data_IF_328033122853
#
_entry.id   IF_328033122853
#
_cell.length_a   1.000
_cell.length_b   1.000
_cell.length_c   1.000
_cell.angle_alpha   90.00
_cell.angle_beta   90.00
_cell.angle_gamma   90.00
#
_symmetry.space_group_name_H-M   'P 1'
#
loop_
_entity.id
_entity.type
_entity.pdbx_description
1 polymer ?
#
# COMPACT_ATOMS: atom_id res chain seq x y z
N UNK A 1 -11.58 44.54 -17.61
CA UNK A 1 -12.16 43.43 -16.79
C UNK A 1 -11.68 42.43 -16.76
N UNK A 2 -11.13 41.28 -18.14
CA UNK A 2 -10.53 40.22 -18.51
C UNK A 2 -9.43 39.72 -17.38
N UNK A 3 -9.06 41.17 -17.92
CA UNK A 3 -7.03 41.01 -17.13
C UNK A 3 -7.56 40.72 -15.93
N UNK A 4 -8.05 41.23 -15.11
CA UNK A 4 -7.80 40.95 -13.40
C UNK A 4 -8.61 39.82 -12.89
N UNK A 5 -9.88 39.11 -13.70
CA UNK A 5 -9.87 38.06 -13.35
C UNK A 5 -8.96 36.85 -14.06
N UNK A 6 -8.39 37.28 -14.82
CA UNK A 6 -6.84 35.95 -15.41
C UNK A 6 -5.56 35.89 -14.28
N UNK A 7 -5.61 37.70 -13.99
CA UNK A 7 -4.27 37.87 -12.97
C UNK A 7 -4.65 36.87 -12.16
N UNK A 8 -6.04 37.59 -11.34
CA UNK A 8 -7.05 36.36 -10.02
C UNK A 8 -6.12 35.06 -9.73
N UNK A 9 -7.14 34.61 -10.89
CA UNK A 9 -7.24 32.68 -11.24
C UNK A 9 -5.50 32.69 -11.15
N UNK A 10 -4.89 33.32 -11.74
CA UNK A 10 -3.21 33.16 -12.11
C UNK A 10 -2.59 33.02 -10.63
N UNK A 11 -3.09 33.67 -9.83
CA UNK A 11 -2.44 33.98 -8.30
C UNK A 11 -3.22 32.49 -7.29
N UNK A 12 -4.33 32.49 -7.84
CA UNK A 12 -4.94 31.07 -7.05
C UNK A 12 -4.40 29.60 -7.72
N UNK A 13 -3.74 29.42 -8.81
CA UNK A 13 -3.02 28.61 -9.82
C UNK A 13 -1.93 28.20 -8.88
N UNK A 14 -0.99 29.40 -8.64
CA UNK A 14 0.18 29.74 -8.09
C UNK A 14 -0.07 29.08 -7.01
N UNK A 15 -0.88 28.91 -5.84
CA UNK A 15 -0.73 28.56 -4.74
C UNK A 15 -1.24 27.35 -5.13
N UNK A 16 -2.05 26.45 -5.40
CA UNK A 16 -2.44 24.97 -5.66
C UNK A 16 -1.43 24.43 -6.22
N UNK A 17 -1.03 24.93 -7.08
CA UNK A 17 -0.14 24.11 -8.08
C UNK A 17 1.12 23.77 -7.05
N UNK A 18 1.67 24.47 -6.13
CA UNK A 18 2.08 24.19 -4.74
C UNK A 18 1.84 23.42 -3.84
N UNK A 19 0.61 23.74 -3.25
CA UNK A 19 -0.28 23.00 -1.72
C UNK A 19 -0.35 21.55 -2.47
N UNK A 20 -0.51 21.63 -3.58
CA UNK A 20 -0.74 19.75 -4.09
C UNK A 20 0.44 19.03 -4.22
N UNK A 21 1.54 19.68 -4.32
CA UNK A 21 3.12 18.98 -4.30
C UNK A 21 2.89 18.83 -2.28
N UNK A 22 2.88 19.81 -1.71
CA UNK A 22 2.75 20.05 -0.40
C UNK A 22 2.35 18.82 0.07
N UNK A 23 0.75 18.68 0.24
CA UNK A 23 0.28 17.69 0.12
C UNK A 23 0.84 15.93 -0.08
N UNK A 24 1.77 16.28 -1.08
CA UNK A 24 2.44 14.40 -1.49
C UNK A 24 4.13 14.41 -1.03
N UNK A 25 4.55 15.76 0.16
CA UNK A 25 5.35 14.79 1.04
C UNK A 25 4.98 14.15 2.20
N UNK A 26 5.15 13.10 1.48
CA UNK A 26 4.39 11.73 2.69
C UNK A 26 5.49 11.56 3.50
N UNK A 27 6.99 11.49 3.32
CA UNK A 27 7.73 11.44 4.62
C UNK A 27 7.86 12.81 5.68
N UNK A 28 7.90 14.13 5.00
CA UNK A 28 7.55 15.18 5.91
C UNK A 28 6.19 15.17 6.75
N UNK A 29 4.88 14.80 6.12
CA UNK A 29 3.60 14.18 6.73
C UNK A 29 4.00 13.30 8.04
N UNK A 30 4.58 12.17 7.57
CA UNK A 30 4.94 11.48 8.43
C UNK A 30 5.72 11.89 9.52
N UNK A 31 6.86 12.65 9.52
CA UNK A 31 7.19 13.23 10.48
C UNK A 31 6.66 14.16 11.14
N UNK A 32 5.72 14.94 10.66
CA UNK A 32 4.65 16.09 11.08
C UNK A 32 3.75 15.19 11.87
N UNK A 33 3.27 14.38 11.69
CA UNK A 33 2.26 13.44 12.18
C UNK A 33 3.07 12.67 13.98
N UNK A 34 4.02 12.19 13.74
CA UNK A 34 4.45 11.84 14.70
C UNK A 34 5.49 12.75 15.32
N UNK A 35 5.48 14.14 15.24
CA UNK A 35 5.37 15.59 15.93
C UNK A 35 3.75 15.73 16.94
N UNK A 36 2.69 14.94 17.06
CA UNK A 36 1.34 15.34 17.38
C UNK A 36 1.13 16.43 16.62
N UNK A 37 0.83 17.17 15.57
CA UNK A 37 0.00 18.09 14.64
C UNK A 37 -1.00 17.62 13.81
N UNK A 38 -0.67 16.05 14.11
CA UNK A 38 -2.59 15.42 13.55
C UNK A 38 -3.91 16.06 14.40
N UNK A 39 -3.20 16.86 16.02
CA UNK A 39 -4.43 17.13 16.78
C UNK A 39 -4.67 18.35 16.00
N UNK A 40 -3.84 18.95 15.29
CA UNK A 40 -4.29 20.46 14.57
C UNK A 40 -4.77 20.46 13.46
N UNK A 41 -4.44 19.33 12.69
CA UNK A 41 -4.45 19.48 10.80
C UNK A 41 -4.98 17.92 10.49
N UNK A 42 -5.83 17.54 9.81
CA UNK A 42 -5.80 16.31 9.09
C UNK A 42 -5.10 16.29 8.61
N UNK A 43 -4.16 15.90 8.90
CA UNK A 43 -2.80 15.06 8.27
C UNK A 43 -2.71 13.57 7.61
N UNK A 44 -3.76 12.79 7.98
CA UNK A 44 -3.97 11.38 7.30
C UNK A 44 -4.94 11.37 5.94
N UNK A 45 -5.65 12.46 5.93
CA UNK A 45 -6.29 13.00 4.46
C UNK A 45 -5.75 14.00 3.51
N UNK A 46 -4.27 13.92 3.62
CA UNK A 46 -3.86 14.41 2.51
C UNK A 46 -4.27 14.15 1.01
N UNK A 47 -4.10 12.64 0.62
CA UNK A 47 -4.42 12.43 -0.18
C UNK A 47 -5.77 12.56 -0.91
N UNK A 48 -7.42 12.85 -0.06
CA UNK A 48 -8.32 13.44 -0.11
C UNK A 48 -7.94 15.12 -0.54
N UNK A 49 -7.39 15.77 0.16
CA UNK A 49 -7.07 17.13 -0.13
C UNK A 49 -5.66 17.29 -1.34
N UNK A 50 -5.15 16.47 -2.02
CA UNK A 50 -4.74 16.20 -3.29
C UNK A 50 -5.51 16.41 -4.01
N UNK A 51 -6.67 15.89 -3.75
CA UNK A 51 -7.68 15.39 -5.23
C UNK A 51 -8.39 16.68 -4.99
N UNK A 52 -8.58 17.55 -4.18
CA UNK A 52 -9.42 18.37 -4.14
C UNK A 52 -8.76 19.74 -4.89
N UNK A 53 -7.30 19.82 -4.30
CA UNK A 53 -6.33 20.79 -5.04
C UNK A 53 -6.78 20.67 -6.53
N UNK A 54 -6.47 19.10 -6.96
CA UNK A 54 -6.60 18.74 -8.34
C UNK A 54 -7.67 19.28 -9.49
N UNK A 55 -9.15 19.01 -8.48
CA UNK A 55 -10.07 19.77 -8.71
C UNK A 55 -10.24 21.58 -9.07
N UNK A 56 -9.18 21.55 -8.07
CA UNK A 56 -9.54 23.53 -7.94
C UNK A 56 -8.43 24.10 -9.12
N UNK A 57 -7.05 23.17 -9.14
CA UNK A 57 -5.99 23.50 -10.02
C UNK A 57 -7.09 23.62 -11.68
N UNK A 58 -7.67 22.86 -12.09
CA UNK A 58 -8.56 22.30 -13.33
C UNK A 58 -9.23 23.56 -13.56
N UNK A 59 -10.55 24.00 -12.00
CA UNK A 59 -11.54 24.67 -12.34
C UNK A 59 -10.74 26.46 -12.60
N UNK A 60 -10.16 26.67 -11.51
CA UNK A 60 -9.18 27.36 -12.30
C UNK A 60 -8.71 28.37 -13.61
N UNK A 61 -7.98 26.89 -14.19
CA UNK A 61 -6.99 26.92 -15.23
C UNK A 61 -8.20 27.07 -16.35
N UNK A 62 -8.79 26.66 -16.21
CA UNK A 62 -10.21 26.60 -17.51
C UNK A 62 -10.82 27.86 -17.33
N UNK A 63 -11.34 28.97 -15.81
CA UNK A 63 -11.38 30.36 -15.72
C UNK A 63 -10.35 30.92 -16.11
N UNK A 64 -8.75 30.59 -15.49
CA UNK A 64 -7.61 31.28 -16.53
C UNK A 64 -7.57 31.73 -17.43
N UNK A 65 -8.09 30.43 -18.53
CA UNK A 65 -7.57 30.42 -19.81
C UNK A 65 -8.50 31.08 -20.76
N UNK A 66 -9.87 31.04 -20.43
CA UNK A 66 -10.88 31.65 -21.16
C UNK A 66 -11.27 33.46 -21.06
N UNK A 67 -10.16 33.32 -19.79
CA UNK A 67 -9.97 35.34 -19.71
C UNK A 67 -9.15 35.50 -20.17
N UNK A 68 -7.97 34.78 -20.95
CA UNK A 68 -6.85 34.71 -21.86
C UNK A 68 -7.44 35.25 -23.38
N UNK A 69 -8.09 34.19 -23.16
CA UNK A 69 -8.97 34.05 -24.86
C UNK A 69 -9.76 35.29 -24.86
N UNK A 70 -10.76 35.46 -24.13
CA UNK A 70 -11.57 36.94 -24.41
C UNK A 70 -10.65 38.21 -24.29
N UNK A 71 -9.34 38.16 -23.50
CA UNK A 71 -8.19 39.62 -23.80
C UNK A 71 -7.76 39.45 -24.96
N UNK A 72 -7.14 38.26 -25.44
CA UNK A 72 -6.72 38.10 -26.72
C UNK A 72 -7.62 38.77 -27.91
N UNK A 73 -8.94 38.24 -27.63
CA UNK A 73 -10.03 38.67 -29.16
C UNK A 73 -10.29 40.26 -28.89
N UNK A 74 -9.96 40.78 -27.89
CA UNK A 74 -10.54 42.09 -27.24
C UNK A 74 -8.86 43.41 -27.83
N UNK A 75 -8.00 42.19 -27.85
CA UNK A 75 -7.06 42.90 -28.51
C UNK A 75 -6.31 42.89 -30.10
N UNK A 76 -6.86 41.63 -30.63
CA UNK A 76 -6.87 41.47 -32.17
C UNK A 76 -7.86 42.42 -32.76
N UNK A 77 -9.35 42.59 -31.68
CA UNK A 77 -10.32 43.97 -32.66
C UNK A 77 -9.49 45.27 -32.74
N UNK A 78 -9.12 45.32 -31.66
CA UNK A 78 -8.61 46.93 -31.24
C UNK A 78 -7.34 47.10 -32.17
N UNK A 79 -6.34 45.96 -32.71
CA UNK A 79 -5.27 46.07 -33.62
C UNK A 79 -5.87 46.27 -34.91
N UNK A 80 -6.86 45.50 -35.34
CA UNK A 80 -7.77 45.41 -36.99
C UNK A 80 -8.37 46.74 -36.78
N UNK A 81 -8.90 47.75 -35.90
CA UNK A 81 -9.34 48.85 -36.06
C UNK A 81 -8.44 49.95 -36.54
N UNK A 82 -6.91 49.83 -35.86
CA UNK A 82 -6.18 50.53 -35.81
C UNK A 82 -5.77 50.44 -37.14
N UNK A 83 -5.48 49.65 -37.27
CA UNK A 83 -4.66 48.97 -39.15
C UNK A 83 -6.06 49.49 -40.29
N UNK A 84 -6.83 49.59 -40.31
CA UNK A 84 -8.12 50.20 -40.73
C UNK A 84 -8.25 51.66 -41.13
N UNK A 85 -7.63 52.27 -39.55
CA UNK A 85 -7.43 53.83 -39.81
C UNK A 85 -6.35 54.29 -40.21
N UNK A 86 -4.99 53.70 -39.94
CA UNK A 86 -3.77 54.11 -40.13
C UNK A 86 -3.78 54.06 -42.01
N UNK A 87 -4.15 53.92 -42.58
CA UNK A 87 -3.95 54.01 -44.07
C UNK A 87 -3.86 55.25 -44.98
N UNK A 88 -3.38 56.07 -44.19
CA UNK A 88 -3.41 57.35 -44.40
C UNK A 88 -1.69 57.68 -43.81
N UNK A 89 -1.10 57.00 -43.73
CA UNK A 89 0.90 57.83 -43.56
C UNK A 89 1.59 56.52 -43.83
N UNK A 90 2.58 57.13 -44.52
CA UNK A 90 3.73 55.98 -45.39
C UNK A 90 4.80 55.61 -43.55
N UNK A 91 4.47 54.44 -42.76
CA UNK A 91 5.64 54.66 -41.77
C UNK A 91 6.75 53.52 -42.53
N UNK A 92 8.07 53.80 -42.24
CA UNK A 92 8.86 52.62 -42.89
C UNK A 92 9.95 51.53 -42.23
N UNK A 93 9.00 51.68 -40.70
CA UNK A 93 9.50 50.64 -40.13
C UNK A 93 8.66 49.75 -39.98
N UNK A 94 8.25 48.42 -40.13
CA UNK A 94 7.57 47.46 -40.57
C UNK A 94 6.89 47.12 -39.06
N UNK A 95 5.35 47.40 -39.03
CA UNK A 95 4.24 46.77 -38.35
C UNK A 95 3.80 45.75 -38.75
N UNK A 96 4.95 44.56 -37.71
CA UNK A 96 4.63 43.29 -38.24
C UNK A 96 3.44 43.27 -37.82
N UNK A 97 2.47 42.49 -38.98
CA UNK A 97 0.67 42.14 -39.04
C UNK A 97 0.90 41.19 -37.54
N UNK A 98 0.66 40.90 -36.74
CA UNK A 98 0.69 39.49 -36.25
C UNK A 98 -0.66 39.25 -35.64
N UNK A 99 -0.99 38.00 -36.70
CA UNK A 99 -2.30 36.76 -36.85
C UNK A 99 -2.50 36.49 -35.62
N UNK A 100 -3.22 35.89 -35.11
CA UNK A 100 -4.05 35.44 -33.94
C UNK A 100 -3.14 34.28 -33.85
N UNK A 101 -2.71 33.39 -34.80
CA UNK A 101 -1.92 31.77 -35.06
C UNK A 101 -0.48 32.56 -34.87
N UNK A 102 0.18 33.84 -35.03
CA UNK A 102 1.60 34.30 -34.33
C UNK A 102 1.61 34.51 -32.63
N UNK A 103 0.02 34.59 -32.59
CA UNK A 103 0.11 35.10 -30.85
C UNK A 103 0.10 34.30 -30.05
N UNK A 104 -0.60 32.69 -30.66
CA UNK A 104 -0.89 31.87 -29.85
C UNK A 104 0.30 30.96 -29.94
N UNK A 105 0.86 31.12 -31.11
CA UNK A 105 2.42 29.51 -31.62
C UNK A 105 3.60 30.23 -31.16
N UNK A 106 3.54 31.45 -31.62
CA UNK A 106 4.99 31.78 -31.42
C UNK A 106 5.30 32.65 -30.73
N UNK A 107 6.90 32.98 -30.41
CA UNK A 107 7.43 33.54 -29.22
C UNK A 107 7.18 35.69 -29.99
N UNK A 108 7.03 35.85 -31.38
CA UNK A 108 6.84 37.25 -31.94
C UNK A 108 6.24 38.19 -30.64
N UNK A 109 5.54 38.16 -30.29
CA UNK A 109 4.63 38.81 -29.40
C UNK A 109 5.45 39.76 -28.46
N UNK A 110 6.24 39.04 -27.76
CA UNK A 110 7.43 39.20 -26.84
C UNK A 110 7.20 39.69 -25.33
N UNK A 111 5.25 39.24 -25.33
CA UNK A 111 4.53 39.13 -23.87
C UNK A 111 4.11 38.21 -23.42
N UNK A 112 4.35 38.67 -21.84
CA UNK A 112 4.19 37.14 -20.83
C UNK A 112 5.36 36.40 -21.16
N UNK A 113 4.96 35.50 -20.00
CA UNK A 113 6.55 34.23 -20.00
C UNK A 113 7.51 34.90 -18.79
N UNK A 114 8.10 33.65 -18.24
CA UNK A 114 9.60 33.80 -17.76
C UNK A 114 10.24 34.64 -18.54
N UNK A 115 10.42 33.64 -19.82
CA UNK A 115 10.91 33.84 -21.56
C UNK A 115 9.69 35.05 -21.65
N UNK A 116 10.36 36.23 -22.60
CA UNK A 116 9.18 37.19 -23.25
C UNK A 116 8.91 36.16 -24.45
N UNK A 117 7.23 35.87 -24.38
CA UNK A 117 6.39 35.42 -25.81
C UNK A 117 6.60 33.84 -25.02
N UNK A 118 6.89 33.37 -24.38
CA UNK A 118 6.71 31.78 -24.12
C UNK A 118 5.30 31.81 -23.36
N UNK A 119 4.44 32.73 -23.21
CA UNK A 119 3.36 32.65 -22.53
C UNK A 119 1.90 31.50 -23.25
N UNK A 120 1.73 32.14 -23.96
CA UNK A 120 0.69 31.66 -24.89
C UNK A 120 0.99 29.77 -25.04
N UNK A 121 1.92 29.84 -25.88
CA UNK A 121 2.79 28.53 -26.36
C UNK A 121 2.41 27.30 -24.76
N UNK A 122 3.33 28.26 -23.77
CA UNK A 122 3.37 26.85 -22.75
C UNK A 122 2.08 27.09 -22.27
N UNK A 123 0.87 27.80 -22.28
CA UNK A 123 -0.39 27.46 -21.65
C UNK A 123 -1.06 26.57 -22.64
N UNK A 124 -1.30 26.59 -23.46
CA UNK A 124 -1.56 25.64 -24.59
C UNK A 124 -1.49 24.18 -23.78
N UNK A 125 -0.17 24.00 -23.85
CA UNK A 125 0.64 22.68 -23.41
C UNK A 125 0.14 22.17 -22.16
N UNK A 126 0.28 23.28 -21.16
CA UNK A 126 -0.07 23.40 -19.90
C UNK A 126 -1.51 22.83 -19.75
N UNK A 127 -2.16 23.21 -20.37
CA UNK A 127 -4.00 22.90 -20.82
C UNK A 127 -4.19 21.42 -21.34
N UNK A 128 -3.34 20.69 -21.81
CA UNK A 128 -3.42 19.80 -22.66
C UNK A 128 -2.96 18.76 -21.71
N UNK A 129 -1.84 19.01 -20.87
CA UNK A 129 -1.05 18.08 -19.97
C UNK A 129 -1.88 18.00 -18.65
N UNK A 130 -2.59 18.80 -18.46
CA UNK A 130 -3.34 19.15 -17.39
C UNK A 130 -4.77 18.15 -17.57
N UNK A 131 -5.08 18.63 -18.67
CA UNK A 131 -6.44 17.28 -19.04
C UNK A 131 -6.47 15.80 -19.40
N UNK A 132 -4.49 15.37 -19.83
CA UNK A 132 -4.26 14.15 -19.41
C UNK A 132 -4.32 13.86 -18.23
N UNK A 133 -3.24 14.40 -17.58
CA UNK A 133 -3.24 14.32 -15.95
C UNK A 133 -4.86 14.08 -14.98
N UNK A 134 -5.68 14.65 -15.32
CA UNK A 134 -6.56 14.88 -14.75
C UNK A 134 -7.76 13.90 -14.97
N UNK A 135 -7.54 13.38 -16.39
CA UNK A 135 -9.04 12.45 -16.95
C UNK A 135 -8.15 10.94 -16.61
N UNK A 136 -7.00 10.86 -16.52
CA UNK A 136 -6.45 9.46 -16.23
C UNK A 136 -6.23 8.93 -14.91
N UNK A 137 -6.42 10.43 -13.98
CA UNK A 137 -6.75 10.34 -12.16
C UNK A 137 -7.57 9.97 -12.32
N UNK A 138 -9.07 10.35 -12.65
CA UNK A 138 -10.15 9.94 -12.08
C UNK A 138 -10.31 8.09 -12.17
N UNK A 139 -11.26 8.09 -11.02
CA UNK A 139 -11.82 6.81 -10.42
C UNK A 139 -12.04 5.61 -11.53
N UNK A 140 -13.09 6.09 -12.58
CA UNK A 140 -12.86 5.10 -13.90
C UNK A 140 -11.79 4.53 -14.48
N UNK A 141 -10.83 5.30 -14.45
CA UNK A 141 -9.28 4.74 -15.36
C UNK A 141 -8.89 4.28 -14.39
N UNK A 142 -8.38 4.20 -12.95
CA UNK A 142 -7.82 3.84 -12.22
C UNK A 142 -8.41 2.80 -11.56
N UNK A 143 -10.07 2.55 -11.50
CA UNK A 143 -10.51 1.22 -11.27
C UNK A 143 -10.77 0.22 -12.05
N UNK A 144 -10.55 0.34 -13.58
CA UNK A 144 -11.36 -0.54 -14.44
C UNK A 144 -10.13 -1.59 -14.69
N UNK A 145 -8.87 -1.67 -14.36
CA UNK A 145 -7.30 -2.50 -14.50
C UNK A 145 -6.69 -2.04 -15.26
N UNK A 146 -6.40 -0.63 -15.31
CA UNK A 146 -5.43 0.33 -16.01
C UNK A 146 -4.66 1.09 -14.61
N UNK A 147 -4.18 0.43 -13.80
CA UNK A 147 -3.44 1.71 -12.68
C UNK A 147 -1.72 1.96 -12.93
N UNK A 148 -1.15 1.25 -14.28
CA UNK A 148 -0.36 1.77 -14.88
C UNK A 148 -0.32 2.94 -15.53
N UNK A 149 -1.69 2.91 -16.01
CA UNK A 149 -1.71 3.99 -17.16
C UNK A 149 -1.94 5.69 -16.31
N UNK A 150 -2.67 5.19 -14.80
CA UNK A 150 -2.65 6.44 -13.96
C UNK A 150 -1.19 6.67 -13.88
N UNK A 151 -0.80 5.58 -13.45
CA UNK A 151 1.13 5.90 -12.41
C UNK A 151 1.89 6.68 -13.73
N UNK A 152 1.82 6.00 -14.91
CA UNK A 152 2.45 6.96 -16.15
C UNK A 152 1.93 7.94 -16.98
N UNK A 153 1.08 8.43 -16.70
CA UNK A 153 0.45 9.86 -17.04
C UNK A 153 0.23 10.75 -16.10
N UNK A 154 0.52 10.20 -14.93
CA UNK A 154 0.72 11.55 -13.88
C UNK A 154 2.07 11.48 -13.41
N UNK A 155 2.89 11.18 -13.83
CA UNK A 155 4.34 11.34 -14.06
C UNK A 155 4.37 12.78 -14.72
N UNK A 156 3.84 12.97 -15.38
CA UNK A 156 3.58 14.18 -16.43
C UNK A 156 3.59 15.44 -15.49
N UNK A 157 3.16 14.98 -14.48
CA UNK A 157 4.00 16.65 -13.15
C UNK A 157 5.03 17.76 -13.86
N UNK A 158 5.79 16.41 -14.11
CA UNK A 158 7.57 16.80 -14.16
C UNK A 158 7.48 17.94 -15.23
N UNK A 159 7.32 17.52 -16.37
CA UNK A 159 7.36 18.63 -17.23
C UNK A 159 6.08 19.49 -17.02
N UNK A 160 5.26 19.20 -16.78
CA UNK A 160 4.03 20.51 -16.28
C UNK A 160 4.52 21.77 -15.36
N UNK A 161 5.18 21.30 -14.27
CA UNK A 161 5.98 22.22 -13.54
C UNK A 161 7.36 22.85 -14.29
N UNK A 162 7.90 21.97 -14.81
CA UNK A 162 9.06 22.55 -15.93
C UNK A 162 8.23 24.03 -16.47
N UNK A 163 7.35 23.74 -17.37
CA UNK A 163 6.36 24.87 -18.13
C UNK A 163 5.64 25.59 -16.77
N UNK A 164 5.35 25.08 -15.95
CA UNK A 164 4.47 26.08 -15.47
C UNK A 164 5.47 27.42 -14.75
N UNK A 165 7.08 27.08 -14.48
CA UNK A 165 8.02 27.91 -13.79
C UNK A 165 8.23 28.90 -15.23
N UNK A 166 8.36 28.09 -16.40
CA UNK A 166 8.12 28.90 -18.24
C UNK A 166 7.30 29.46 -18.70
N UNK A 167 6.12 29.46 -17.99
CA UNK A 167 4.83 30.17 -18.21
C UNK A 167 4.70 31.31 -17.40
N UNK A 168 4.62 30.68 -16.03
CA UNK A 168 4.90 32.03 -15.35
C UNK A 168 5.99 32.86 -14.57
N UNK A 169 6.15 34.17 -14.50
CA UNK A 169 7.52 34.69 -14.14
C UNK A 169 7.85 34.98 -13.10
N UNK A 170 6.38 34.85 -12.16
CA UNK A 170 7.13 34.42 -10.49
C UNK A 170 6.95 33.03 -10.29
N UNK A 171 6.50 32.34 -10.47
CA UNK A 171 5.98 30.74 -10.29
C UNK A 171 7.22 29.79 -8.98
N UNK A 172 8.34 30.32 -9.58
CA UNK A 172 9.54 29.68 -8.80
C UNK A 172 9.89 30.26 -7.87
N UNK A 173 9.21 31.68 -7.44
CA UNK A 173 9.59 32.36 -5.83
C UNK A 173 8.33 31.25 -5.22
N UNK A 174 7.28 30.63 -5.35
CA UNK A 174 6.25 29.71 -4.81
C UNK A 174 6.98 28.73 -4.70
N UNK A 175 7.81 27.90 -5.72
CA UNK A 175 8.17 26.22 -5.92
C UNK A 175 9.28 26.11 -4.96
N UNK A 176 10.47 27.16 -4.69
CA UNK A 176 11.55 26.98 -4.50
C UNK A 176 11.63 25.81 -3.14
N UNK A 177 10.92 26.42 -2.47
CA UNK A 177 10.67 25.76 -0.77
C UNK A 177 10.59 24.54 -0.82
N UNK A 178 9.25 24.08 -1.35
CA UNK A 178 8.30 22.86 -1.17
C UNK A 178 9.01 22.25 -2.80
N UNK A 179 9.17 22.63 -3.55
CA UNK A 179 10.21 21.88 -4.82
C UNK A 179 11.70 20.88 -4.28
N UNK A 180 12.29 22.18 -3.44
CA UNK A 180 13.42 21.56 -2.67
C UNK A 180 13.29 20.52 -1.92
N UNK A 181 12.40 20.55 -0.77
CA UNK A 181 12.06 19.84 0.19
C UNK A 181 11.39 17.97 -0.81
N UNK A 182 10.94 18.65 -1.91
CA UNK A 182 10.01 17.11 -2.55
C UNK A 182 11.28 16.32 -3.37
N UNK A 183 12.29 16.93 -3.64
CA UNK A 183 13.58 16.85 -4.52
C UNK A 183 14.39 15.93 -3.32
N UNK A 184 14.79 16.68 -2.01
CA UNK A 184 15.22 15.94 -1.07
C UNK A 184 14.87 14.23 -0.49
N UNK A 185 12.98 14.77 -0.46
CA UNK A 185 12.68 13.36 -0.08
C UNK A 185 12.78 12.60 -1.32
N UNK A 186 12.68 12.71 -2.46
CA UNK A 186 12.52 11.78 -3.71
C UNK A 186 14.13 11.46 -3.75
N UNK A 187 15.16 12.02 -3.57
CA UNK A 187 16.63 11.77 -3.38
C UNK A 187 17.04 10.34 -2.19
N UNK A 188 16.13 10.86 -1.17
CA UNK A 188 16.64 9.91 -0.03
C UNK A 188 15.61 8.61 -0.28
N UNK A 189 14.15 8.66 -0.33
CA UNK A 189 13.70 7.11 -1.12
C UNK A 189 14.56 7.03 -2.30
N UNK A 190 14.70 7.21 -3.52
CA UNK A 190 16.04 6.91 -4.35
C UNK A 190 17.13 5.65 -4.23
N UNK A 191 17.60 6.68 -3.00
CA UNK A 191 18.95 6.22 -2.44
C UNK A 191 18.77 4.79 -1.70
N UNK A 192 17.32 4.88 -0.93
CA UNK A 192 17.29 3.57 -0.14
C UNK A 192 17.17 2.96 -1.07
N UNK A 193 15.95 2.96 -1.74
CA UNK A 193 15.43 1.74 -3.35
C UNK A 193 16.64 1.03 -3.67
N UNK A 194 17.87 2.03 -4.51
CA UNK A 194 18.85 1.62 -4.60
C UNK A 194 19.83 0.82 -3.83
N UNK A 195 20.17 1.48 -2.38
CA UNK A 195 20.49 0.29 -1.13
C UNK A 195 20.56 -0.80 -1.17
N UNK A 196 19.09 -1.42 -1.78
CA UNK A 196 18.78 -2.68 -1.58
C UNK A 196 18.41 -3.02 0.32
N UNK A 197 18.01 -2.04 0.95
CA UNK A 197 17.57 -1.81 2.44
C UNK A 197 16.33 -2.32 2.47
N UNK A 198 15.91 -3.29 3.36
CA UNK A 198 14.23 -4.14 3.32
C UNK A 198 13.74 -5.40 2.48
N UNK A 199 15.08 -5.23 0.94
CA UNK A 199 15.01 -6.77 0.33
C UNK A 199 14.51 -7.74 0.84
N UNK A 200 13.75 -8.76 1.22
CA UNK A 200 13.52 -9.65 1.44
C UNK A 200 12.42 -10.75 0.91
N UNK A 201 12.48 -11.85 1.83
CA UNK A 201 11.96 -13.12 0.66
C UNK A 201 10.35 -13.27 1.73
N UNK A 202 9.11 -14.10 0.89
CA UNK A 202 8.26 -14.72 1.78
C UNK A 202 8.82 -15.91 2.39
N UNK A 203 8.36 -16.19 3.18
CA UNK A 203 8.67 -17.81 3.47
C UNK A 203 7.21 -18.39 4.03
N UNK A 204 6.22 -18.23 3.59
CA UNK A 204 5.04 -18.67 3.61
C UNK A 204 3.58 -17.26 3.14
N UNK A 205 3.16 -18.34 2.30
CA UNK A 205 1.73 -17.86 1.90
C UNK A 205 0.64 -18.77 2.00
N UNK A 206 -0.42 -18.64 2.83
CA UNK A 206 -1.31 -19.74 3.40
C UNK A 206 -2.92 -18.80 2.57
N UNK A 207 -3.76 -19.62 1.89
CA UNK A 207 -5.10 -18.84 1.79
C UNK A 207 -5.87 -19.06 2.54
N UNK A 208 -6.90 -18.09 3.10
CA UNK A 208 -7.94 -18.54 4.53
C UNK A 208 -9.16 -18.46 3.59
N UNK A 209 -10.21 -18.72 4.63
CA UNK A 209 -11.64 -19.13 3.99
C UNK A 209 -12.45 -17.40 4.07
N UNK A 210 -12.22 -16.51 3.84
CA UNK A 210 -12.73 -15.35 3.46
C UNK A 210 -11.83 -14.51 2.59
N UNK A 211 -11.27 -15.23 1.21
CA UNK A 211 -10.35 -14.38 0.34
C UNK A 211 -9.14 -13.28 0.50
N UNK A 212 -8.88 -14.15 2.25
CA UNK A 212 -7.65 -13.26 2.35
C UNK A 212 -5.94 -14.42 2.55
N UNK A 213 -5.11 -13.41 2.23
CA UNK A 213 -3.62 -14.05 2.01
C UNK A 213 -3.09 -13.81 3.09
N UNK A 214 -2.53 -14.99 4.28
CA UNK A 214 -1.86 -14.93 5.08
C UNK A 214 -0.78 -14.98 4.63
N UNK A 215 0.43 -13.84 4.72
CA UNK A 215 1.46 -13.82 4.13
C UNK A 215 2.91 -13.71 5.47
N UNK A 216 3.74 -14.70 5.28
CA UNK A 216 4.76 -14.59 6.28
C UNK A 216 6.30 -14.15 5.02
N UNK A 217 6.76 -13.27 5.92
CA UNK A 217 7.88 -12.67 5.43
C UNK A 217 9.14 -12.53 6.16
N UNK A 218 10.41 -12.93 5.84
CA UNK A 218 11.37 -12.50 6.86
C UNK A 218 11.84 -11.52 7.36
N UNK A 219 11.90 -11.22 8.95
CA UNK A 219 12.23 -10.21 9.51
C UNK A 219 13.23 -9.58 8.70
N UNK A 220 13.77 -8.63 8.26
CA UNK A 220 14.80 -7.84 7.91
C UNK A 220 15.69 -7.13 9.16
N UNK A 221 17.44 -7.43 8.71
CA UNK A 221 18.60 -7.45 10.07
C UNK A 221 17.61 -5.86 10.23
N UNK A 222 18.13 -5.87 11.61
CA UNK A 222 17.27 -4.05 12.54
C UNK A 222 16.20 -3.63 11.84
N UNK A 223 15.47 -4.72 11.86
CA UNK A 223 13.79 -4.02 12.04
C UNK A 223 13.07 -3.94 12.80
N UNK A 224 13.50 -3.04 13.49
CA UNK A 224 12.24 -2.91 14.79
C UNK A 224 10.92 -2.02 14.15
N UNK A 225 9.51 -2.57 15.01
CA UNK A 225 8.46 -2.01 14.65
C UNK A 225 7.39 -2.03 15.98
N UNK A 226 6.53 -1.26 16.06
CA UNK A 226 5.80 -1.16 17.59
C UNK A 226 4.13 -2.05 16.80
N UNK A 227 3.30 -2.26 17.75
CA UNK A 227 2.17 -2.83 17.45
C UNK A 227 1.11 -1.53 17.00
N UNK A 228 0.50 -1.85 15.73
CA UNK A 228 -0.01 -1.18 14.68
C UNK A 228 0.27 -0.48 13.55
N UNK A 229 2.09 -1.06 13.84
CA UNK A 229 2.63 0.23 12.54
C UNK A 229 2.27 -0.87 11.25
N UNK A 230 2.52 -0.12 10.51
CA UNK A 230 2.13 -0.13 8.83
C UNK A 230 3.59 -0.74 7.57
N UNK A 231 3.66 -1.46 7.08
CA UNK A 231 5.07 -2.00 5.97
C UNK A 231 4.37 -1.18 4.30
N UNK A 232 4.98 -0.88 3.79
CA UNK A 232 4.77 -0.47 2.53
C UNK A 232 5.52 -1.76 1.53
N UNK A 233 4.64 -2.52 0.65
CA UNK A 233 5.09 -4.01 0.47
C UNK A 233 5.63 -3.59 -0.93
N UNK A 234 6.54 -4.48 -1.60
CA UNK A 234 6.12 -4.44 -3.48
C UNK A 234 6.18 -5.80 -3.65
N UNK A 235 6.03 -6.65 -4.72
CA UNK A 235 6.57 -7.76 -4.62
C UNK A 235 6.36 -7.91 -6.52
N UNK A 236 7.66 -8.25 -6.82
CA UNK A 236 7.79 -8.05 -8.38
C UNK A 236 6.97 -9.03 -8.71
N UNK A 237 7.01 -10.07 -8.75
CA UNK A 237 6.10 -11.47 -9.39
C UNK A 237 4.33 -10.47 -9.56
N UNK A 238 4.00 -9.84 -8.93
CA UNK A 238 2.63 -9.30 -9.09
C UNK A 238 2.32 -7.95 -9.51
N UNK A 239 3.33 -6.96 -9.12
CA UNK A 239 3.95 -5.73 -9.63
C UNK A 239 4.89 -5.09 -9.39
N UNK A 240 5.77 -4.60 -10.78
CA UNK A 240 6.97 -4.16 -10.78
C UNK A 240 7.09 -2.59 -9.66
N UNK A 241 6.31 -1.77 -9.92
CA UNK A 241 6.21 -0.32 -9.68
C UNK A 241 5.31 0.34 -8.78
N UNK A 242 4.33 -0.98 -8.13
CA UNK A 242 3.46 -0.85 -6.79
C UNK A 242 4.01 -1.55 -5.58
N UNK A 243 3.49 0.07 -4.71
CA UNK A 243 3.86 0.05 -3.62
C UNK A 243 2.60 0.06 -2.45
N UNK A 244 2.05 -1.23 -2.07
CA UNK A 244 0.88 -0.96 -0.80
C UNK A 244 0.96 -1.07 0.59
N UNK A 245 0.56 -0.37 1.46
CA UNK A 245 0.49 -0.66 2.76
C UNK A 245 -0.30 -1.55 3.37
N UNK A 246 0.24 -2.46 4.32
CA UNK A 246 -0.77 -3.08 5.02
C UNK A 246 0.05 -3.31 6.78
N UNK A 247 -1.25 -3.27 7.46
CA UNK A 247 -0.98 -3.15 8.96
C UNK A 247 0.21 -4.58 9.66
N UNK A 248 1.23 -4.69 10.01
CA UNK A 248 1.53 -5.82 10.44
C UNK A 248 0.83 -6.13 11.54
N UNK A 249 0.60 -7.66 11.54
CA UNK A 249 -0.30 -8.77 12.28
C UNK A 249 0.37 -8.97 13.32
N UNK A 250 1.82 -9.30 13.07
CA UNK A 250 2.62 -10.80 14.01
C UNK A 250 3.19 -9.25 15.57
N UNK A 251 3.12 -10.32 16.03
CA UNK A 251 3.39 -9.71 18.00
C UNK A 251 5.07 -8.97 17.61
N UNK A 252 5.87 -7.71 17.65
CA UNK A 252 7.36 -7.33 18.21
C UNK A 252 7.66 -8.62 18.20
N UNK A 253 7.40 -9.02 19.14
CA UNK A 253 8.42 -9.92 20.10
C UNK A 253 8.15 -11.42 18.96
N UNK A 254 7.82 -11.64 18.34
CA UNK A 254 7.81 -12.80 17.03
C UNK A 254 8.76 -12.21 16.52
N UNK A 255 10.09 -13.53 16.51
CA UNK A 255 11.38 -13.98 15.99
C UNK A 255 11.17 -14.08 14.51
N UNK A 256 12.37 -13.75 13.92
CA UNK A 256 12.91 -13.85 12.22
C UNK A 256 11.82 -13.93 11.17
N UNK A 257 10.44 -13.54 11.65
CA UNK A 257 9.39 -13.13 10.42
C UNK A 257 8.76 -12.23 10.77
N UNK A 258 7.93 -11.56 9.98
CA UNK A 258 6.32 -10.53 10.38
C UNK A 258 5.57 -11.40 9.15
N UNK A 259 4.22 -10.56 9.63
CA UNK A 259 3.01 -11.56 9.56
C UNK A 259 2.64 -10.27 8.80
N UNK A 260 1.24 -10.57 7.56
CA UNK A 260 0.42 -9.28 7.04
C UNK A 260 -0.60 -10.23 6.92
N UNK A 261 -1.93 -9.80 6.97
CA UNK A 261 -3.51 -10.16 6.40
C UNK A 261 -3.80 -9.28 5.58
N UNK A 262 -3.63 -10.14 4.14
CA UNK A 262 -4.39 -9.11 2.75
C UNK A 262 -5.45 -9.52 2.02
N UNK A 263 -6.97 -8.71 2.27
CA UNK A 263 -7.76 -9.45 2.17
C UNK A 263 -7.39 -8.99 0.47
N UNK A 264 -8.17 -9.63 -0.28
CA UNK A 264 -8.49 -9.40 -1.58
C UNK A 264 -9.74 -8.92 -2.10
N UNK A 265 -9.44 -6.98 -2.53
CA UNK A 265 -10.20 -5.77 -2.23
C UNK A 265 -10.60 -5.27 -3.85
N UNK A 266 -8.71 -4.80 -4.27
CA UNK A 266 -8.67 -4.42 -5.21
C UNK A 266 -7.44 -4.75 -6.20
N UNK A 267 -7.29 -4.38 -7.42
CA UNK A 267 -6.89 -5.73 -8.82
C UNK A 267 -5.12 -6.12 -7.78
N UNK A 268 -4.56 -5.30 -7.41
CA UNK A 268 -3.20 -6.52 -6.78
C UNK A 268 -3.68 -6.81 -6.01
N UNK A 269 -4.46 -6.80 -4.91
CA UNK A 269 -4.65 -7.74 -4.02
C UNK A 269 -5.25 -9.60 -4.26
N UNK A 270 -6.45 -8.86 -5.47
CA UNK A 270 -6.33 -10.00 -6.05
C UNK A 270 -5.41 -11.09 -7.10
N UNK A 271 -4.81 -10.43 -8.15
CA UNK A 271 -3.46 -10.90 -8.55
C UNK A 271 -2.57 -11.66 -7.30
N UNK A 272 -2.72 -11.23 -6.56
CA UNK A 272 -1.92 -11.82 -5.30
C UNK A 272 -2.19 -13.06 -4.52
N UNK A 273 -3.84 -12.74 -4.57
CA UNK A 273 -4.76 -14.51 -4.36
C UNK A 273 -4.60 -15.02 -5.28
N UNK A 274 -4.72 -15.12 -6.23
CA UNK A 274 -4.94 -15.97 -7.68
C UNK A 274 -3.73 -16.54 -7.90
N UNK A 275 -2.69 -15.62 -7.67
CA UNK A 275 -0.65 -16.46 -7.55
C UNK A 275 -0.67 -17.29 -6.61
N UNK A 276 -0.99 -17.00 -5.15
CA UNK A 276 -0.58 -17.86 -3.95
C UNK A 276 -2.08 -19.36 -4.05
N UNK A 277 -3.23 -19.11 -4.74
CA UNK A 277 -4.06 -20.31 -5.10
C UNK A 277 -3.61 -21.12 -6.48
N UNK A 278 -3.06 -20.25 -7.61
CA UNK A 278 -2.22 -20.98 -8.50
C UNK A 278 -1.13 -22.13 -8.31
N UNK A 279 -0.24 -21.51 -7.12
CA UNK A 279 1.41 -22.07 -6.49
C UNK A 279 0.21 -23.05 -5.80
N UNK A 280 -0.52 -23.16 -4.99
CA UNK A 280 -1.33 -24.09 -3.64
C UNK A 280 -1.89 -25.29 -5.37
N UNK A 281 -2.44 -25.00 -6.39
CA UNK A 281 -3.30 -26.02 -7.42
C UNK A 281 -2.07 -26.71 -7.81
N UNK A 282 -1.28 -26.16 -7.93
CA UNK A 282 0.43 -26.94 -8.40
C UNK A 282 0.60 -28.12 -7.36
N UNK A 283 0.79 -27.30 -5.96
CA UNK A 283 1.56 -28.37 -4.97
C UNK A 283 0.49 -29.75 -4.62
N UNK A 284 -0.76 -29.31 -5.03
CA UNK A 284 -1.77 -30.47 -4.90
C UNK A 284 -1.72 -31.37 -5.80
N UNK A 285 -1.34 -30.90 -7.12
CA UNK A 285 -1.30 -31.82 -8.36
C UNK A 285 0.08 -32.65 -8.17
N UNK A 286 1.18 -31.76 -7.65
CA UNK A 286 2.60 -32.90 -7.64
C UNK A 286 2.15 -33.75 -6.30
N UNK A 287 1.62 -33.52 -5.71
CA UNK A 287 1.54 -34.36 -4.36
C UNK A 287 0.50 -35.51 -4.82
N UNK A 288 -0.40 -35.73 -4.97
CA UNK A 288 -1.43 -36.45 -5.98
C UNK A 288 -0.92 -37.27 -7.27
N UNK A 289 0.10 -36.65 -8.08
CA UNK A 289 0.84 -37.48 -9.14
C UNK A 289 1.83 -38.81 -7.99
N UNK A 290 2.63 -37.78 -7.18
CA UNK A 290 3.24 -38.96 -6.37
C UNK A 290 2.84 -39.76 -5.71
N UNK A 291 1.80 -39.92 -5.23
CA UNK A 291 0.89 -40.82 -3.97
C UNK A 291 0.79 -41.88 -5.19
N UNK A 292 0.06 -41.68 -6.71
CA UNK A 292 -0.41 -42.51 -7.36
C UNK A 292 0.65 -43.24 -8.16
N UNK A 293 2.16 -42.37 -8.38
CA UNK A 293 3.48 -43.30 -8.75
C UNK A 293 3.91 -44.50 -7.57
N UNK A 294 3.36 -43.85 -6.39
CA UNK A 294 4.16 -44.68 -5.04
C UNK A 294 2.93 -46.42 -5.12
N UNK A 295 1.97 -46.20 -5.46
CA UNK A 295 0.62 -47.35 -5.24
C UNK A 295 0.72 -48.23 -6.45
N UNK A 296 1.54 -47.85 -7.49
CA UNK A 296 2.03 -48.85 -8.74
C UNK A 296 2.96 -50.01 -8.29
N UNK A 297 4.18 -49.42 -7.56
CA UNK A 297 5.33 -50.08 -6.96
C UNK A 297 4.64 -51.36 -5.93
N UNK A 298 3.97 -52.21 -6.35
CA UNK A 298 3.59 -53.68 -5.80
C UNK A 298 5.31 -54.52 -6.08
N UNK A 299 5.72 -55.03 -4.83
CA UNK A 299 7.11 -55.71 -5.04
C UNK A 299 6.36 -57.10 -5.49
N UNK A 300 6.59 -57.60 -6.67
CA UNK A 300 6.15 -58.76 -7.48
C UNK A 300 6.95 -59.78 -6.60
N UNK A 301 6.02 -60.89 -6.19
CA UNK A 301 6.92 -62.07 -4.95
C UNK A 301 7.44 -62.67 -5.44
N UNK A 302 8.92 -63.00 -5.38
CA UNK A 302 9.58 -63.91 -5.46
C UNK A 302 9.37 -65.40 -5.51
N UNK A 303 9.81 -66.37 -6.75
CA UNK A 303 9.30 -67.64 -6.41
C UNK A 303 9.99 -68.20 -5.55
N UNK A 304 9.76 -68.73 -4.45
CA UNK A 304 10.14 -69.07 -3.12
C UNK A 304 10.45 -70.60 -3.39
N UNK A 305 11.61 -71.39 -3.67
CA UNK A 305 12.02 -72.53 -3.58
C UNK A 305 11.59 -73.56 -2.83
N UNK A 306 11.52 -74.26 -2.78
CA UNK A 306 10.69 -75.75 -2.16
C UNK A 306 11.30 -75.88 -0.61
N UNK A 307 12.50 -75.44 -1.07
CA UNK A 307 13.68 -75.81 0.48
C UNK A 307 13.43 -75.46 1.74
N UNK A 308 12.53 -73.73 1.70
CA UNK A 308 12.25 -72.93 2.74
C UNK A 308 10.92 -73.63 3.26
N UNK A 309 9.53 -74.29 2.92
CA UNK A 309 8.93 -75.09 3.00
C UNK A 309 9.62 -76.16 4.35
N UNK A 310 10.82 -76.92 4.03
CA UNK A 310 10.63 -77.68 5.36
C UNK A 310 11.48 -77.46 6.52
N UNK A 311 11.84 -76.43 6.81
CA UNK A 311 12.10 -75.57 8.00
C UNK A 311 11.54 -75.14 8.67
N UNK A 312 10.11 -74.65 8.03
CA UNK A 312 9.11 -74.48 9.06
C UNK A 312 8.27 -75.23 9.66
N UNK A 313 7.85 -76.61 8.92
CA UNK A 313 7.74 -78.38 9.51
C UNK A 313 8.21 -78.64 10.54
N UNK A 314 9.89 -78.80 10.47
CA UNK A 314 10.28 -79.25 11.29
C UNK A 314 10.27 -78.37 13.25
N UNK A 315 10.43 -76.94 12.69
CA UNK A 315 10.24 -75.79 13.60
C UNK A 315 8.67 -76.17 14.96
N UNK A 316 8.24 -76.47 14.55
CA UNK A 316 6.70 -77.41 14.51
C UNK A 316 6.71 -78.39 15.57
N UNK A 317 7.30 -79.25 15.53
CA UNK A 317 7.27 -80.40 15.99
C UNK A 317 7.69 -80.58 17.46
N UNK A 318 9.00 -79.65 18.17
CA UNK A 318 9.53 -79.62 19.20
C UNK A 318 9.08 -78.31 20.20
N UNK A 319 8.11 -77.88 19.72
CA UNK A 319 7.28 -77.13 20.87
C UNK A 319 5.77 -77.36 21.58
N UNK A 320 6.17 -78.34 22.08
CA UNK A 320 4.32 -78.83 22.83
C UNK A 320 5.24 -80.06 23.86
N UNK A 321 5.28 -78.94 24.99
CA UNK A 321 4.93 -79.52 26.38
C UNK A 321 5.09 -78.41 27.68
N UNK A 322 4.19 -78.90 28.22
CA UNK A 322 4.34 -77.78 30.08
C UNK A 322 3.70 -76.28 30.16
N UNK A 323 1.99 -76.77 29.86
CA UNK A 323 1.64 -76.24 31.39
C UNK A 323 1.08 -74.62 31.43
N UNK A 324 -0.70 -74.80 31.18
CA UNK A 324 -1.43 -73.97 31.76
C UNK A 324 -1.35 -73.03 33.28
N UNK A 325 -1.47 -71.53 32.63
CA UNK A 325 -2.38 -70.72 33.45
C UNK A 325 -2.88 -69.29 32.55
N UNK A 326 -3.55 -68.88 33.39
CA UNK A 326 -4.01 -67.31 32.43
C UNK A 326 -4.89 -66.82 33.57
N UNK A 327 -5.39 -65.74 33.75
CA UNK A 327 -5.19 -64.54 32.88
C UNK A 327 -4.91 -62.93 33.83
N UNK A 328 -5.02 -62.29 32.81
CA UNK A 328 -5.29 -60.77 33.65
C UNK A 328 -3.67 -59.77 33.30
N UNK A 329 -4.06 -58.28 32.93
CA UNK A 329 -3.12 -57.90 32.41
C UNK A 329 -3.45 -56.71 33.83
N UNK A 330 -2.83 -55.71 34.15
CA UNK A 330 -2.52 -54.09 33.40
C UNK A 330 -1.10 -53.56 33.01
N UNK A 331 -1.14 -52.63 32.51
CA UNK A 331 -0.25 -51.37 32.40
C UNK A 331 1.60 -51.38 32.82
N UNK A 332 1.47 -49.93 31.96
CA UNK A 332 3.09 -49.60 31.80
C UNK A 332 3.66 -49.16 33.29
N UNK A 333 4.95 -49.37 33.48
CA UNK A 333 5.79 -48.21 34.16
C UNK A 333 7.14 -49.24 34.01
N UNK A 334 8.66 -48.58 33.17
CA UNK A 334 9.95 -48.58 33.66
C UNK A 334 10.18 -47.33 34.41
N UNK A 335 10.68 -47.61 35.44
CA UNK A 335 11.92 -46.46 35.96
C UNK A 335 13.02 -46.48 35.84
N UNK A 336 14.20 -46.28 35.96
CA UNK A 336 15.40 -46.19 36.35
C UNK A 336 16.46 -47.01 36.30
N UNK A 337 17.36 -47.44 35.99
CA UNK A 337 18.94 -46.74 37.33
C UNK A 337 19.84 -46.08 36.56
N UNK A 338 20.15 -45.32 36.60
CA UNK A 338 21.71 -44.82 37.98
C UNK A 338 22.70 -45.79 37.43
N UNK A 339 24.04 -44.94 37.88
CA UNK A 339 24.41 -43.63 38.21
C UNK A 339 25.61 -43.19 38.20
N UNK A 340 26.77 -42.62 38.75
CA UNK A 340 26.49 -40.96 39.66
C UNK A 340 27.64 -39.79 38.97
N UNK A 341 27.74 -38.75 39.31
CA UNK A 341 28.75 -38.20 40.62
C UNK A 341 29.19 -37.23 39.84
N UNK A 342 29.89 -36.30 41.03
CA UNK A 342 30.06 -35.73 42.41
C UNK A 342 30.38 -33.87 42.13
N UNK A 343 29.93 -32.78 42.28
CA UNK A 343 30.75 -31.89 43.18
C UNK A 343 30.22 -30.75 43.64
N UNK A 344 30.28 -30.29 44.95
CA UNK A 344 29.65 -29.43 45.80
C UNK A 344 30.09 -27.95 45.63
N UNK A 345 29.64 -27.14 45.78
CA UNK A 345 29.84 -26.13 46.79
C UNK A 345 29.17 -25.09 47.32
N UNK A 346 28.82 -24.38 48.51
CA UNK A 346 28.15 -23.36 48.88
C UNK A 346 28.15 -21.94 48.50
N UNK A 347 27.59 -20.92 48.92
CA UNK A 347 27.02 -20.52 49.97
C UNK A 347 25.96 -19.52 50.01
N UNK A 348 25.16 -19.81 50.82
CA UNK A 348 23.74 -18.30 51.76
C UNK A 348 23.87 -17.37 51.43
N UNK A 349 22.26 -16.93 51.47
CA UNK A 349 22.51 -15.59 51.66
C UNK A 349 20.68 -15.65 52.19
N UNK A 350 19.53 -15.00 54.14
CA UNK A 350 18.79 -15.40 54.29
C UNK A 350 17.75 -14.11 54.40
N UNK A 351 16.40 -14.40 54.94
CA UNK A 351 15.86 -13.50 55.45
C UNK A 351 14.56 -12.67 54.85
N UNK A 352 12.85 -12.67 55.17
CA UNK A 352 12.76 -13.00 56.08
C UNK A 352 11.64 -13.57 55.57
N UNK A 353 10.13 -14.37 56.61
CA UNK A 353 9.61 -13.99 57.72
C UNK A 353 8.10 -12.79 57.18
N UNK A 354 6.99 -13.16 57.41
CA UNK A 354 6.11 -13.64 58.24
C UNK A 354 5.15 -14.92 57.96
N UNK A 355 4.74 -15.02 58.93
CA UNK A 355 3.52 -16.78 58.71
C UNK A 355 2.48 -16.84 59.68
N UNK A 356 1.26 -17.47 58.93
CA UNK A 356 0.11 -17.49 59.72
C UNK A 356 -0.61 -18.87 59.35
N UNK A 357 -0.51 -19.82 59.78
CA UNK A 357 -1.48 -21.10 59.59
C UNK A 357 -2.95 -21.55 59.35
N UNK A 358 -3.08 -22.59 58.47
CA UNK A 358 -4.31 -23.18 58.63
C UNK A 358 -5.87 -22.75 59.28
N UNK A 359 -6.93 -23.25 58.57
CA UNK A 359 -7.92 -23.60 58.72
C UNK A 359 -8.55 -24.99 57.34
N UNK A 360 -8.73 -25.77 57.68
CA UNK A 360 -9.63 -26.56 56.65
C UNK A 360 -11.04 -26.61 56.89
N UNK A 361 -12.47 -26.35 55.87
CA UNK A 361 -13.19 -27.25 55.82
C UNK A 361 -14.35 -26.99 54.53
N UNK A 362 -14.57 -27.90 54.00
CA UNK A 362 -15.79 -27.34 53.31
C UNK A 362 -15.96 -26.77 51.31
N UNK A 363 -16.39 -27.83 50.54
CA UNK A 363 -16.96 -27.20 49.52
C UNK A 363 -18.59 -26.65 49.84
N UNK A 364 -19.62 -26.20 49.13
CA UNK A 364 -19.71 -26.74 47.58
C UNK A 364 -19.63 -26.00 46.67
N UNK A 365 -19.08 -26.13 45.43
CA UNK A 365 -19.34 -25.56 43.73
C UNK A 365 -20.61 -26.01 43.94
N UNK A 366 -21.59 -24.87 43.84
CA UNK A 366 -22.89 -24.68 42.81
C UNK A 366 -23.75 -24.04 42.65
N UNK A 367 -23.47 -22.72 42.65
CA UNK A 367 -23.96 -21.18 42.12
C UNK A 367 -23.48 -19.75 41.90
N UNK A 368 -22.26 -19.75 41.43
CA UNK A 368 -21.55 -18.38 40.71
C UNK A 368 -21.66 -18.56 39.07
N UNK A 369 -21.91 -19.82 38.43
CA UNK A 369 -22.11 -20.05 37.13
C UNK A 369 -23.47 -19.27 36.37
N UNK A 370 -24.17 -18.53 36.82
CA UNK A 370 -25.17 -18.41 36.51
C UNK A 370 -25.63 -16.74 36.50
N UNK A 371 -24.89 -16.02 37.09
CA UNK A 371 -24.89 -14.53 37.45
C UNK A 371 -23.80 -13.82 36.83
N UNK A 372 -23.49 -13.89 35.44
CA UNK A 372 -22.46 -12.90 34.82
C UNK A 372 -22.83 -13.36 33.25
N UNK A 373 -24.23 -13.69 33.22
CA UNK A 373 -24.86 -13.96 31.25
C UNK A 373 -26.56 -13.20 31.46
N UNK A 374 -26.43 -11.72 32.06
CA UNK A 374 -27.41 -10.51 31.95
C UNK A 374 -27.09 -9.17 31.96
N UNK A 375 -25.81 -8.80 31.14
CA UNK A 375 -25.96 -7.19 31.05
C UNK A 375 -25.55 -7.03 29.74
N UNK A 376 -26.25 -6.22 29.03
CA UNK A 376 -26.21 -6.02 27.37
C UNK A 376 -25.52 -4.95 27.39
N UNK A 377 -23.70 -4.67 27.54
CA UNK A 377 -23.04 -3.08 27.34
C UNK A 377 -23.38 -2.90 25.97
N UNK A 378 -22.61 -2.09 25.76
CA UNK A 378 -22.76 -1.15 24.11
C UNK A 378 -21.84 -1.28 23.71
N UNK A 379 -21.65 -1.96 22.33
CA UNK A 379 -20.11 -1.81 21.72
C UNK A 379 -19.52 -0.95 21.48
N UNK A 380 -17.96 -0.86 22.09
CA UNK A 380 -16.57 -0.03 22.41
C UNK A 380 -17.11 0.81 21.07
N UNK A 381 -17.10 2.12 21.01
CA UNK A 381 -16.65 2.64 19.70
C UNK A 381 -15.34 2.89 18.86
N UNK A 382 -15.76 2.13 17.81
CA UNK A 382 -14.69 1.93 16.53
C UNK A 382 -13.23 3.30 17.15
N UNK A 383 -12.06 3.45 17.50
CA UNK A 383 -11.22 4.76 16.66
C UNK A 383 -11.67 4.90 15.39
N UNK A 384 -11.85 6.28 15.20
CA UNK A 384 -11.73 7.15 14.08
C UNK A 384 -10.01 7.30 14.16
N UNK A 385 -9.77 6.51 12.83
CA UNK A 385 -8.19 6.64 12.32
C UNK A 385 -8.26 6.08 10.84
N UNK A 386 -9.06 5.96 10.22
CA UNK A 386 -9.14 5.26 8.97
C UNK A 386 -9.98 5.81 7.97
N UNK A 387 -10.03 6.57 6.44
CA UNK A 387 -10.66 7.26 6.00
C UNK A 387 -11.73 6.16 5.80
N UNK A 388 -13.08 6.89 6.05
CA UNK A 388 -14.38 5.55 5.99
C UNK A 388 -14.59 4.97 4.73
N UNK A 389 -14.00 3.93 4.11
CA UNK A 389 -14.27 2.86 2.47
C UNK A 389 -15.36 2.30 2.77
N UNK A 390 -16.57 3.01 3.29
CA UNK A 390 -18.17 2.51 3.44
C UNK A 390 -19.35 3.40 2.44
N UNK A 391 -18.94 4.38 1.49
CA UNK A 391 -19.55 4.87 1.15
C UNK A 391 -20.52 4.23 -0.11
N UNK A 392 -19.90 2.48 -0.28
CA UNK A 392 -20.59 1.68 -1.21
C UNK A 392 -22.17 1.10 -0.26
N UNK A 393 -22.21 0.97 0.65
CA UNK A 393 -23.01 0.27 1.35
C UNK A 393 -24.43 0.97 1.46
N UNK A 394 -24.64 1.90 1.66
CA UNK A 394 -25.73 3.05 1.69
C UNK A 394 -26.37 3.05 -0.05
N UNK A 395 -25.76 3.10 -1.08
CA UNK A 395 -26.37 3.12 -2.53
C UNK A 395 -26.93 1.68 -2.78
N UNK A 396 -26.77 0.53 -2.06
CA UNK A 396 -27.50 -0.31 -2.56
C UNK A 396 -28.51 -0.57 -1.53
N UNK A 397 -28.88 -0.12 -0.96
CA UNK A 397 -30.33 -0.05 0.00
C UNK A 397 -31.40 1.13 -0.71
N UNK A 398 -30.99 2.62 -1.49
CA UNK A 398 -32.01 3.08 -1.92
C UNK A 398 -32.27 2.77 -3.70
N UNK A 399 -31.75 1.67 -4.20
CA UNK A 399 -31.75 1.02 -5.29
C UNK A 399 -33.00 -0.33 -5.23
N UNK A 400 -33.12 -0.47 -3.74
CA UNK A 400 -34.67 -1.71 -3.56
C UNK A 400 -35.66 -1.08 -3.24
N UNK A 401 -36.01 0.59 -3.28
CA UNK A 401 -37.21 1.03 -2.96
C UNK A 401 -37.97 2.09 -3.44
N UNK A 402 -37.75 1.85 -5.01
CA UNK A 402 -38.11 2.56 -5.75
C UNK A 402 -38.58 1.30 -6.97
#
# INVERSE_FOLDING_TARGET
MFVIFARACGQCLNFNCVFILVLMLRQTITFLRSRGLSMILPLDDHIYFHKQAGYLIVFYSALHTIMHCFNLDVILEKNSLINANDTEECSPNHTQTCTATDFLLTTKPGFGGLVPGLAFPTGIVLVVILTVIFICSQPFVRRRGSFEVFYWTHTLYIPFWILLILHCKNFWKWFILPGTIFAIERLIRFSWIKSGRGKTYITSGVLLSSKVVHLQIKKPIHFDFHPGDYVFVNIPKIAQYEWHPFTISSAPEQDDSIWLHIRAVGEWTNKLHEYFKAEQDKLEAQASLTENTQTVVVPEPEPQSPIKRFQATVRRTFSKKDDAAKPIQPVYKSLTNASSSVGQLHNVASCSGDSYELTSKGGPESKFHKLLSSTKAPPLSKSLSMPDMQQNKHKKKERSLV
#
